data_IF_702121036132
#
_entry.id   IF_702121036132
#
_cell.length_a   1.000
_cell.length_b   1.000
_cell.length_c   1.000
_cell.angle_alpha   90.00
_cell.angle_beta   90.00
_cell.angle_gamma   90.00
#
_symmetry.space_group_name_H-M   'P 1'
#
loop_
_entity.id
_entity.type
_entity.pdbx_description
1 polymer ?
#
# COMPACT_ATOMS: atom_id res chain seq x y z
N UNK A 1 3.21 6.36 -11.62
CA UNK A 1 2.58 6.04 -10.68
C UNK A 1 1.57 5.10 -10.88
N UNK A 2 1.74 3.41 -10.48
CA UNK A 2 0.67 2.72 -10.31
C UNK A 2 -0.43 2.47 -9.65
N UNK A 3 -2.22 2.54 -10.03
CA UNK A 3 -2.86 2.73 -9.37
C UNK A 3 -3.46 1.49 -9.31
N UNK A 4 -3.83 1.23 -8.50
CA UNK A 4 -4.81 -0.51 -8.18
C UNK A 4 -6.42 -0.05 -7.64
N UNK A 5 -7.39 0.00 -8.28
CA UNK A 5 -8.56 0.08 -7.44
C UNK A 5 -9.27 -0.93 -7.52
N UNK A 6 -10.45 -1.12 -7.03
CA UNK A 6 -11.78 -2.12 -7.18
C UNK A 6 -12.19 -2.42 -5.48
N UNK A 7 -13.41 -3.34 -5.67
CA UNK A 7 -13.98 -3.27 -4.25
C UNK A 7 -13.53 -4.04 -3.33
N UNK A 8 -14.14 -4.00 -2.18
CA UNK A 8 -13.38 -4.36 -0.74
C UNK A 8 -13.23 -6.33 -1.35
N UNK A 9 -12.73 -6.97 -1.39
CA UNK A 9 -12.11 -8.31 -1.08
C UNK A 9 -11.63 -8.80 -3.12
N UNK A 10 -11.71 -7.93 -3.21
CA UNK A 10 -11.09 -8.11 -4.78
C UNK A 10 -9.39 -8.20 -5.03
N UNK A 11 -8.75 -8.39 -4.02
CA UNK A 11 -7.49 -9.03 -3.88
C UNK A 11 -6.11 -7.78 -4.25
N UNK A 12 -6.53 -6.52 -3.95
CA UNK A 12 -6.18 -5.40 -4.41
C UNK A 12 -4.47 -5.46 -2.89
N UNK A 13 -5.24 -5.76 -2.30
CA UNK A 13 -3.66 -6.29 -1.41
C UNK A 13 -3.08 -7.23 -1.89
N UNK A 14 -3.59 -8.34 -2.30
CA UNK A 14 -2.75 -9.61 -3.21
C UNK A 14 -1.91 -8.90 -4.23
N UNK A 15 -2.50 -8.23 -5.41
CA UNK A 15 -1.44 -6.99 -6.14
C UNK A 15 -0.30 -6.60 -5.63
N UNK A 16 -0.70 -5.29 -4.11
CA UNK A 16 0.23 -4.93 -3.77
C UNK A 16 1.43 -5.70 -3.34
N UNK A 17 1.40 -6.71 -2.55
CA UNK A 17 2.01 -7.67 -2.40
C UNK A 17 3.00 -7.96 -2.94
N UNK A 18 2.53 -8.93 -4.48
CA UNK A 18 3.35 -8.98 -5.80
C UNK A 18 4.37 -7.70 -6.40
N UNK A 19 3.79 -6.84 -6.44
CA UNK A 19 4.42 -5.92 -7.25
C UNK A 19 5.79 -4.86 -6.00
N UNK A 20 5.46 -5.13 -4.82
CA UNK A 20 6.12 -5.26 -3.78
C UNK A 20 7.30 -5.70 -3.75
N UNK A 21 6.87 -7.02 -4.33
CA UNK A 21 8.06 -8.71 -4.28
C UNK A 21 9.16 -8.27 -5.36
N UNK A 22 8.26 -8.11 -6.38
CA UNK A 22 8.51 -7.98 -8.10
C UNK A 22 9.60 -6.44 -7.61
N UNK A 23 9.46 -5.77 -6.89
CA UNK A 23 10.10 -4.09 -7.55
C UNK A 23 10.96 -3.75 -6.46
N UNK A 24 10.82 -4.65 -5.27
CA UNK A 24 11.44 -4.46 -3.99
C UNK A 24 11.28 -3.23 -3.23
N UNK A 25 10.07 -3.20 -3.51
CA UNK A 25 10.05 -1.71 -2.95
C UNK A 25 9.06 -1.89 -1.68
N UNK A 26 9.34 -1.27 -0.23
CA UNK A 26 8.75 -1.62 0.69
C UNK A 26 7.07 -0.61 0.73
N UNK A 27 6.20 -1.00 1.54
CA UNK A 27 4.79 -0.39 1.49
C UNK A 27 4.83 0.03 3.16
N UNK A 28 4.20 1.12 2.79
CA UNK A 28 4.07 2.23 3.60
C UNK A 28 2.75 2.21 4.22
N UNK A 29 2.53 2.13 5.65
CA UNK A 29 1.59 2.06 6.30
C UNK A 29 1.57 2.62 7.94
N UNK A 30 0.40 2.57 8.45
CA UNK A 30 -0.59 3.70 9.51
C UNK A 30 0.19 2.91 10.73
N UNK A 31 0.41 2.04 10.83
CA UNK A 31 0.89 1.50 12.46
C UNK A 31 1.38 0.17 11.91
N UNK A 32 2.05 -0.38 13.31
CA UNK A 32 2.82 -1.93 13.30
C UNK A 32 2.09 -2.98 13.37
N UNK A 33 0.72 -2.40 13.44
CA UNK A 33 -0.36 -3.94 13.45
C UNK A 33 -0.59 -3.94 12.17
N UNK A 34 -0.64 -3.47 11.24
CA UNK A 34 -0.25 -2.99 9.74
C UNK A 34 0.26 -3.72 9.08
N UNK A 35 1.72 -3.39 9.45
CA UNK A 35 3.03 -3.70 9.57
C UNK A 35 2.89 -5.18 9.33
N UNK A 36 2.53 -6.10 10.51
CA UNK A 36 2.56 -7.65 10.75
C UNK A 36 1.41 -8.06 9.92
N UNK A 37 0.38 -7.21 9.81
CA UNK A 37 -0.99 -8.37 8.88
C UNK A 37 -0.46 -8.20 7.57
N UNK A 38 0.31 -7.31 7.13
CA UNK A 38 0.79 -7.38 5.53
C UNK A 38 1.84 -8.26 5.51
N UNK A 39 2.92 -8.75 6.37
CA UNK A 39 4.15 -9.75 6.43
C UNK A 39 3.38 -11.33 6.48
N UNK A 40 1.85 -11.45 7.17
CA UNK A 40 1.15 -12.44 7.70
C UNK A 40 0.70 -12.99 6.14
N UNK A 41 -0.20 -11.72 5.18
CA UNK A 41 -0.48 -12.08 4.49
C UNK A 41 0.42 -12.43 3.13
N UNK A 42 1.23 -11.52 3.19
CA UNK A 42 2.58 -11.87 2.13
C UNK A 42 2.82 -13.72 2.57
N UNK A 43 2.97 -13.97 3.53
CA UNK A 43 3.53 -15.14 4.13
C UNK A 43 2.78 -16.31 3.51
N UNK A 44 1.24 -16.31 3.77
CA UNK A 44 -0.39 -16.90 3.55
C UNK A 44 -0.08 -17.56 2.07
N UNK A 45 0.35 -16.23 0.75
CA UNK A 45 0.35 -16.39 -0.40
C UNK A 45 2.10 -17.12 -0.78
N UNK A 46 2.75 -17.07 0.14
CA UNK A 46 3.88 -17.38 -0.41
C UNK A 46 5.01 -16.57 -0.54
N UNK A 47 4.49 -15.37 -0.79
CA UNK A 47 5.22 -14.06 -1.38
C UNK A 47 6.25 -13.48 0.05
N UNK A 48 7.69 -13.01 -0.71
CA UNK A 48 8.76 -12.50 -0.16
C UNK A 48 8.23 -11.08 -0.37
N UNK A 49 8.05 -10.40 0.59
CA UNK A 49 8.17 -8.69 0.36
C UNK A 49 9.21 -7.70 1.14
N UNK A 50 10.01 -7.03 0.91
CA UNK A 50 10.47 -6.16 1.92
C UNK A 50 9.89 -5.55 2.92
N UNK A 51 10.86 -5.17 4.19
CA UNK A 51 9.88 -5.32 5.43
C UNK A 51 8.87 -3.64 5.07
N UNK A 52 7.44 -3.78 5.79
CA UNK A 52 6.75 -2.61 5.45
C UNK A 52 7.32 -1.68 6.30
N UNK A 53 6.94 -0.60 5.97
CA UNK A 53 7.41 0.93 6.73
C UNK A 53 6.65 1.25 7.55
N UNK A 54 6.48 1.87 8.69
CA UNK A 54 5.11 2.56 9.75
C UNK A 54 5.53 4.64 8.60
N UNK A 55 4.54 4.88 8.68
CA UNK A 55 4.53 6.45 8.33
C UNK A 55 5.76 7.28 9.50
N UNK A 56 5.57 6.79 10.77
CA UNK A 56 6.23 6.89 11.87
C UNK A 56 7.84 7.28 11.86
N UNK A 57 8.25 5.91 10.97
CA UNK A 57 9.16 5.47 11.02
C UNK A 57 10.42 6.57 10.20
N UNK A 58 9.42 7.28 9.02
CA UNK A 58 10.35 8.05 8.17
C UNK A 58 10.51 7.52 6.90
N UNK A 59 9.89 7.80 5.68
CA UNK A 59 10.20 7.35 4.35
C UNK A 59 11.03 8.28 3.18
N UNK A 60 11.73 9.03 3.98
CA UNK A 60 12.54 10.65 2.82
C UNK A 60 13.17 9.58 1.97
N UNK A 61 13.02 10.11 1.05
CA UNK A 61 13.90 9.57 -0.29
C UNK A 61 13.67 8.58 -0.59
N UNK A 62 12.82 7.27 -0.19
CA UNK A 62 12.12 6.40 -1.11
C UNK A 62 10.89 6.13 -1.68
N UNK A 63 11.11 5.38 -2.86
CA UNK A 63 10.02 4.65 -3.35
C UNK A 63 9.54 4.13 -2.10
N UNK A 64 8.05 4.16 -2.14
CA UNK A 64 7.07 3.26 -1.54
C UNK A 64 5.49 3.01 -2.16
N UNK A 65 5.21 1.50 -1.62
CA UNK A 65 3.77 1.38 -1.83
C UNK A 65 2.91 1.74 -1.39
N UNK A 66 1.48 2.06 -1.50
CA UNK A 66 0.59 2.21 -0.28
C UNK A 66 -0.28 1.49 -0.16
N UNK A 67 -0.64 0.64 0.78
CA UNK A 67 -2.10 0.26 0.75
C UNK A 67 -3.12 0.80 1.54
N UNK A 68 -3.99 0.86 1.28
CA UNK A 68 -5.37 0.77 1.93
C UNK A 68 -4.85 2.55 2.03
N UNK A 69 -4.67 3.78 0.96
CA UNK A 69 -4.49 4.88 1.02
C UNK A 69 -5.38 5.99 1.93
N UNK A 70 -6.76 5.56 2.02
CA UNK A 70 -7.69 6.19 2.96
C UNK A 70 -7.13 5.87 4.74
N UNK A 71 -6.87 4.78 5.30
CA UNK A 71 -6.14 4.79 6.49
C UNK A 71 -4.99 5.30 6.60
N UNK A 72 -4.12 5.39 5.61
CA UNK A 72 -3.00 5.80 5.77
C UNK A 72 -3.01 7.66 5.83
N UNK A 73 -3.59 8.24 5.27
CA UNK A 73 -3.82 10.12 4.79
C UNK A 73 -5.29 10.31 6.48
N UNK A 74 -6.05 9.48 6.79
CA UNK A 74 -6.55 9.33 7.49
C UNK A 74 -5.44 9.78 8.89
N UNK A 75 -4.59 8.98 8.84
CA UNK A 75 -3.58 8.87 10.43
C UNK A 75 -2.90 10.31 10.19
N UNK A 76 -2.13 10.26 8.79
CA UNK A 76 -1.18 11.62 8.57
C UNK A 76 -1.93 12.98 9.27
N UNK A 77 -3.42 12.76 8.81
CA UNK A 77 -3.93 14.28 8.80
C UNK A 77 -4.44 14.43 9.62
N UNK A 78 -4.57 13.75 10.82
CA UNK A 78 -5.22 13.42 12.02
C UNK A 78 -7.32 14.08 11.52
N UNK A 79 -7.35 13.63 10.46
CA UNK A 79 -8.72 14.07 9.90
C UNK A 79 -9.51 13.11 9.13
N UNK A 80 -10.82 13.07 8.74
CA UNK A 80 -11.40 12.46 8.22
C UNK A 80 -11.24 12.17 6.28
N UNK A 81 -10.95 11.54 5.93
CA UNK A 81 -10.79 11.11 4.44
C UNK A 81 -12.09 11.29 3.70
N UNK A 82 -12.44 12.59 3.17
CA UNK A 82 -13.54 12.94 2.64
C UNK A 82 -13.87 12.31 0.87
N UNK A 83 -12.17 12.57 0.14
CA UNK A 83 -12.30 12.98 -0.88
C UNK A 83 -10.39 12.53 -1.65
N UNK A 84 -10.50 12.08 -2.96
CA UNK A 84 -9.24 12.44 -2.93
C UNK A 84 -9.14 12.29 -4.82
N UNK A 85 -8.06 13.28 -5.20
CA UNK A 85 -7.63 12.95 -6.78
C UNK A 85 -6.30 12.53 -6.73
N UNK A 86 -6.27 11.92 -7.81
CA UNK A 86 -4.74 11.59 -8.36
C UNK A 86 -4.90 12.01 -10.06
N UNK A 87 -3.88 11.97 -10.20
CA UNK A 87 -3.40 11.79 -11.36
C UNK A 87 -2.39 11.37 -11.97
N UNK A 88 -3.08 10.27 -13.25
CA UNK A 88 -2.07 9.47 -13.82
C UNK A 88 -2.12 8.49 -15.01
N UNK A 89 -1.53 8.47 -15.48
CA UNK A 89 -1.90 7.68 -17.24
C UNK A 89 -2.52 6.68 -17.10
N UNK A 90 -2.96 6.34 -18.26
CA UNK A 90 -4.17 5.56 -18.58
C UNK A 90 -3.26 3.67 -18.40
N UNK A 91 -2.15 3.82 -18.69
CA UNK A 91 -1.16 2.71 -19.00
C UNK A 91 -0.60 2.63 -17.12
N UNK A 92 -0.80 3.47 -16.32
CA UNK A 92 -0.88 3.15 -15.41
C UNK A 92 -2.12 2.62 -14.57
N UNK A 93 -2.84 2.54 -14.93
CA UNK A 93 -4.34 2.05 -13.71
C UNK A 93 -4.43 0.65 -14.21
N UNK A 94 -4.50 -0.05 -13.18
CA UNK A 94 -5.45 -1.47 -12.58
C UNK A 94 -6.72 -1.30 -11.53
N UNK A 95 -7.25 -1.89 -12.43
CA UNK A 95 -8.52 -2.27 -11.96
C UNK A 95 -9.05 -3.98 -11.68
N UNK A 96 -9.40 -4.09 -10.40
CA UNK A 96 -9.52 -5.54 -9.95
C UNK A 96 -10.91 -5.57 -9.68
#
# INVERSE_FOLDING_TARGET
>A
MKLIYGDCGSGKTKQILELSSQTKTPILCESEARKLRLLEKAKGYGIRIPLPIVYTEGCEGRDVLVDDPKRLLEAMLHANLVGLTVNVSQDDVTKL
#
